data_IF_824075171995
#
_entry.id   IF_824075171995
#
_cell.length_a   1.000
_cell.length_b   1.000
_cell.length_c   1.000
_cell.angle_alpha   90.00
_cell.angle_beta   90.00
_cell.angle_gamma   90.00
#
_symmetry.space_group_name_H-M   'P 1'
#
loop_
_entity.id
_entity.type
_entity.pdbx_description
1 polymer ?
#
# COMPACT_ATOMS: atom_id res chain seq x y z
N UNK A 1 2.27 15.31 -7.34
CA UNK A 1 2.37 14.02 -6.47
C UNK A 1 2.03 12.90 -6.30
N UNK A 2 0.52 13.52 -6.40
CA UNK A 2 -0.43 12.17 -6.86
C UNK A 2 -0.13 10.58 -7.63
N UNK A 3 -0.15 11.42 -8.44
CA UNK A 3 0.52 10.07 -9.87
C UNK A 3 2.10 8.91 -9.15
N UNK A 4 2.73 10.03 -8.61
CA UNK A 4 3.78 9.08 -7.74
C UNK A 4 3.26 8.45 -6.47
N UNK A 5 2.61 8.80 -5.86
CA UNK A 5 2.21 7.97 -4.76
C UNK A 5 0.77 6.69 -4.77
N UNK A 6 0.26 7.17 -6.23
CA UNK A 6 -0.80 6.13 -6.83
C UNK A 6 0.47 5.11 -7.38
N UNK A 7 2.11 4.98 -7.81
CA UNK A 7 2.38 4.14 -8.55
C UNK A 7 3.41 3.56 -7.32
N UNK A 8 3.61 3.95 -5.95
CA UNK A 8 4.37 3.54 -4.98
C UNK A 8 3.29 2.43 -4.76
N UNK A 9 2.14 2.87 -4.12
CA UNK A 9 1.19 2.00 -3.51
C UNK A 9 0.87 1.05 -4.70
N UNK A 10 0.71 0.75 -5.22
CA UNK A 10 0.59 -0.10 -6.38
C UNK A 10 1.45 -0.99 -6.34
N UNK A 11 2.97 -0.28 -6.70
CA UNK A 11 4.22 -1.23 -6.65
C UNK A 11 3.56 -2.01 -5.28
N UNK A 12 3.70 -1.43 -4.17
CA UNK A 12 3.81 -1.72 -2.59
C UNK A 12 2.49 -2.83 -2.95
N UNK A 13 1.49 -2.72 -3.26
CA UNK A 13 0.60 -3.64 -3.51
C UNK A 13 0.75 -4.87 -3.83
N UNK A 14 1.43 -4.83 -5.31
CA UNK A 14 1.51 -5.67 -5.96
C UNK A 14 3.01 -6.66 -5.50
N UNK A 15 4.01 -5.92 -4.71
CA UNK A 15 4.37 -6.73 -4.67
C UNK A 15 4.78 -7.42 -2.98
N UNK A 16 4.18 -6.45 -1.97
CA UNK A 16 3.65 -7.25 -0.51
C UNK A 16 2.73 -7.98 -0.38
N UNK A 17 1.57 -8.03 -1.06
CA UNK A 17 0.09 -8.72 -1.17
C UNK A 17 0.49 -9.63 -2.11
N UNK A 18 1.48 -9.85 -3.24
CA UNK A 18 1.61 -10.75 -4.14
C UNK A 18 0.24 -10.68 -5.06
N UNK A 19 -0.11 -9.60 -5.19
CA UNK A 19 -1.45 -9.77 -6.64
C UNK A 19 -0.78 -8.47 -7.98
N UNK A 20 -1.50 -8.63 -9.06
CA UNK A 20 -2.08 -8.25 -10.39
C UNK A 20 -3.22 -7.92 -10.18
N UNK A 21 -4.06 -8.30 -9.66
CA UNK A 21 -5.70 -8.08 -10.03
C UNK A 21 -6.53 -6.58 -10.09
N UNK A 22 -7.09 -6.19 -10.38
CA UNK A 22 -7.48 -4.70 -10.28
C UNK A 22 -7.93 -4.22 -9.29
N UNK A 23 -8.78 -5.27 -8.60
CA UNK A 23 -9.47 -4.38 -7.59
C UNK A 23 -8.67 -4.26 -6.45
N UNK A 24 -7.64 -4.86 -5.93
CA UNK A 24 -6.93 -4.29 -4.83
C UNK A 24 -5.65 -3.12 -5.36
N UNK A 25 -5.24 -3.59 -6.79
CA UNK A 25 -4.49 -2.25 -7.00
C UNK A 25 -5.38 -0.71 -7.44
N UNK A 26 -6.78 -1.09 -7.26
CA UNK A 26 -7.69 0.25 -7.41
C UNK A 26 -7.50 0.64 -5.93
N UNK A 27 -7.56 -0.13 -5.21
CA UNK A 27 -7.90 -0.03 -3.89
C UNK A 27 -6.73 1.05 -3.21
N UNK A 28 -5.36 0.08 -3.29
CA UNK A 28 -4.42 1.02 -3.14
C UNK A 28 -4.25 2.18 -3.55
N UNK A 29 -4.49 2.61 -4.78
CA UNK A 29 -4.30 3.94 -5.74
C UNK A 29 -5.32 5.04 -4.97
N UNK A 30 -6.76 4.34 -4.81
CA UNK A 30 -7.55 4.99 -3.70
C UNK A 30 -7.28 5.50 -2.57
N UNK A 31 -6.76 4.46 -1.82
CA UNK A 31 -5.74 4.66 -0.78
C UNK A 31 -4.45 5.69 -0.69
N UNK A 32 -3.70 5.55 -1.69
CA UNK A 32 -2.88 6.72 -1.52
C UNK A 32 -2.99 7.89 -2.22
N UNK A 33 -4.60 8.23 -2.07
CA UNK A 33 -5.38 9.41 -2.29
C UNK A 33 -5.44 9.91 -1.19
N UNK A 34 -6.13 9.23 0.00
CA UNK A 34 -6.70 9.61 1.05
C UNK A 34 -6.08 10.87 1.80
N UNK A 35 -5.04 10.37 1.89
CA UNK A 35 -4.04 11.41 3.09
C UNK A 35 -4.38 12.79 2.46
N UNK A 36 -4.57 13.16 0.87
CA UNK A 36 -4.60 14.48 0.23
C UNK A 36 -6.07 15.21 0.60
N UNK A 37 -6.90 14.46 1.66
CA UNK A 37 -8.37 15.14 1.60
C UNK A 37 -8.70 15.86 2.47
N UNK A 38 -7.27 16.33 3.21
CA UNK A 38 -7.03 17.93 3.74
C UNK A 38 -6.53 18.91 3.27
N UNK A 39 -7.22 18.68 2.08
CA UNK A 39 -6.68 19.84 0.52
C UNK A 39 -7.73 19.91 0.00
N UNK A 40 -8.13 21.07 0.14
CA UNK A 40 -9.17 21.52 -1.14
C UNK A 40 -9.21 21.58 -2.32
N UNK A 41 -7.90 21.91 -2.49
CA UNK A 41 -7.08 21.84 -3.95
C UNK A 41 -6.71 20.60 -4.64
N UNK A 42 -6.33 19.59 -3.79
CA UNK A 42 -6.47 17.77 -4.66
C UNK A 42 -7.82 17.52 -4.86
N UNK A 43 -7.39 16.09 -6.14
CA UNK A 43 -8.22 15.78 -6.78
C UNK A 43 -9.51 15.53 -5.55
N UNK A 44 -8.96 14.54 -4.92
CA UNK A 44 -10.04 14.00 -3.84
C UNK A 44 -10.30 15.08 -2.87
N UNK A 45 -9.96 16.08 -2.37
CA UNK A 45 -10.62 16.93 -1.61
C UNK A 45 -11.65 17.85 -2.65
N UNK A 46 -11.47 18.09 -3.54
CA UNK A 46 -12.10 18.09 -4.72
C UNK A 46 -13.51 17.47 -4.81
N UNK A 47 -13.48 15.93 -4.89
CA UNK A 47 -14.51 15.28 -4.98
C UNK A 47 -14.91 15.34 -3.57
N UNK A 48 -14.72 15.08 -2.19
CA UNK A 48 -14.86 15.51 -1.09
C UNK A 48 -15.24 17.00 -0.36
N UNK A 49 -15.37 18.10 -1.11
CA UNK A 49 -15.28 19.19 -0.72
C UNK A 49 -15.57 19.97 0.70
N UNK A 50 -16.89 19.26 1.15
CA UNK A 50 -17.30 19.72 2.59
C UNK A 50 -16.58 19.06 3.37
N UNK A 51 -16.40 17.45 3.59
CA UNK A 51 -15.08 16.87 4.36
C UNK A 51 -13.73 17.48 4.24
N UNK A 52 -13.10 17.87 2.90
CA UNK A 52 -11.38 18.69 3.15
C UNK A 52 -11.44 20.21 3.83
N UNK A 53 -12.59 21.26 3.13
CA UNK A 53 -12.25 22.23 3.81
C UNK A 53 -12.92 22.36 5.35
N UNK A 54 -13.61 21.28 5.99
CA UNK A 54 -14.11 21.15 7.50
C UNK A 54 -12.47 20.70 8.13
N UNK A 55 -11.43 19.92 7.24
CA UNK A 55 -10.22 19.42 7.89
C UNK A 55 -9.19 20.60 7.44
N UNK A 56 -9.41 21.26 6.71
CA UNK A 56 -8.36 22.01 6.28
C UNK A 56 -8.67 23.57 6.97
N UNK A 57 -9.66 23.68 7.40
CA UNK A 57 -9.86 24.67 8.55
C UNK A 57 -9.42 24.72 9.69
N UNK A 58 -9.50 23.31 9.71
CA UNK A 58 -8.99 22.65 11.36
C UNK A 58 -8.11 22.58 11.95
N UNK A 59 -6.65 21.65 10.65
CA UNK A 59 -5.95 20.79 11.36
C UNK A 59 -4.69 21.16 10.18
N UNK A 60 -3.42 21.57 10.53
CA UNK A 60 -2.68 21.67 9.09
C UNK A 60 -2.23 20.84 8.06
N UNK A 61 -2.46 20.94 6.33
CA UNK A 61 -2.04 19.66 5.96
C UNK A 61 -0.74 18.78 6.37
N UNK A 62 -0.77 17.81 6.04
CA UNK A 62 0.03 16.74 6.04
C UNK A 62 -0.13 16.27 7.59
N UNK A 63 -0.81 16.48 8.38
CA UNK A 63 -1.20 16.27 10.07
C UNK A 63 -2.25 14.96 10.05
N UNK A 64 -3.59 15.44 10.67
CA UNK A 64 -4.57 13.98 10.63
C UNK A 64 -5.05 13.07 9.94
N UNK A 65 -4.47 13.52 8.79
CA UNK A 65 -4.99 12.84 7.41
C UNK A 65 -3.41 11.46 7.04
N UNK A 66 -2.43 12.43 7.24
CA UNK A 66 -1.29 11.59 6.71
C UNK A 66 -0.53 10.88 8.21
N UNK A 67 -1.23 10.85 9.31
CA UNK A 67 -0.96 10.15 10.47
C UNK A 67 -1.02 8.67 10.34
N UNK A 68 -0.51 7.64 11.48
CA UNK A 68 -0.68 6.39 11.59
C UNK A 68 -2.30 6.36 12.17
N UNK A 69 -2.76 7.07 12.83
CA UNK A 69 -3.99 6.90 13.62
C UNK A 69 -4.95 7.08 12.04
N UNK A 70 -5.13 7.82 11.16
CA UNK A 70 -5.79 7.60 10.18
C UNK A 70 -5.82 6.38 9.72
N UNK A 71 -4.16 5.61 9.27
CA UNK A 71 -3.71 4.60 8.59
C UNK A 71 -4.83 3.19 9.57
N UNK A 72 -4.92 3.20 10.60
CA UNK A 72 -5.42 2.88 11.57
C UNK A 72 -6.83 2.64 11.27
N UNK A 73 -7.30 4.12 11.39
CA UNK A 73 -8.66 3.89 11.22
C UNK A 73 -9.68 3.40 9.94
N UNK A 74 -8.72 3.77 8.76
CA UNK A 74 -9.16 2.93 7.07
C UNK A 74 -8.56 1.76 7.09
N UNK A 75 -7.99 1.02 7.74
CA UNK A 75 -7.97 -0.14 7.96
C UNK A 75 -8.79 -1.08 8.67
N UNK A 76 -9.44 -0.53 9.96
CA UNK A 76 -10.59 -1.30 10.39
C UNK A 76 -11.46 -1.36 9.86
N UNK A 77 -12.05 0.24 8.92
CA UNK A 77 -13.38 0.34 7.97
C UNK A 77 -12.48 -0.95 7.13
N UNK A 78 -11.30 -0.86 6.40
CA UNK A 78 -11.02 -1.86 5.25
C UNK A 78 -11.29 -3.61 5.49
N UNK A 79 -10.97 -3.55 6.78
CA UNK A 79 -11.18 -5.33 7.17
C UNK A 79 -12.75 -5.70 7.27
N UNK A 80 -13.42 -4.68 8.32
CA UNK A 80 -15.16 -4.57 8.12
C UNK A 80 -15.57 -5.06 7.40
N UNK A 81 -15.45 -3.85 6.22
CA UNK A 81 -15.74 -4.34 4.73
C UNK A 81 -15.81 -5.84 3.84
N UNK A 82 -14.16 -5.86 4.17
CA UNK A 82 -13.40 -6.90 3.47
C UNK A 82 -13.97 -8.47 3.95
N UNK A 83 -14.89 -8.34 5.52
CA UNK A 83 -15.29 -9.40 6.39
C UNK A 83 -16.71 -9.75 5.79
N UNK A 84 -17.20 -8.54 5.56
CA UNK A 84 -18.90 -8.16 5.54
C UNK A 84 -18.91 -9.03 4.01
N UNK A 85 -17.59 -8.57 2.97
CA UNK A 85 -17.66 -9.49 1.51
C UNK A 85 -17.34 -10.66 1.77
N UNK A 86 -16.67 -11.14 2.77
CA UNK A 86 -16.15 -12.78 2.84
C UNK A 86 -14.92 -12.93 2.00
N UNK A 87 -14.17 -11.68 1.94
CA UNK A 87 -12.69 -11.82 1.26
C UNK A 87 -12.32 -10.37 1.82
N UNK A 88 -11.20 -10.69 2.92
CA UNK A 88 -10.76 -9.42 3.40
C UNK A 88 -9.46 -8.72 2.38
N UNK A 89 -8.69 -9.93 1.57
CA UNK A 89 -7.32 -9.56 1.26
C UNK A 89 -7.34 -8.26 0.92
N UNK A 90 -7.99 -8.72 -0.77
CA UNK A 90 -7.59 -7.72 -1.22
C UNK A 90 -7.90 -5.45 -0.73
N UNK A 91 -9.00 -5.75 0.67
CA UNK A 91 -8.81 -4.73 1.26
C UNK A 91 -8.02 -3.74 1.72
N UNK A 92 -7.47 -5.08 2.45
CA UNK A 92 -5.73 -4.85 3.00
C UNK A 92 -5.09 -3.70 2.20
N UNK A 93 -5.20 -3.64 0.82
CA UNK A 93 -4.47 -2.67 -0.14
C UNK A 93 -4.72 -1.16 0.01
N UNK A 94 -5.81 -0.80 0.30
CA UNK A 94 -6.31 0.83 0.90
C UNK A 94 -5.40 1.09 2.12
N UNK A 95 -5.48 0.12 3.25
CA UNK A 95 -4.42 1.32 4.38
C UNK A 95 -3.41 0.84 3.86
N UNK A 96 -2.63 -0.24 2.63
CA UNK A 96 -1.56 0.18 2.58
C UNK A 96 -0.85 0.91 1.63
N UNK A 97 -2.16 1.57 0.76
CA UNK A 97 -1.78 2.82 -0.04
C UNK A 97 -1.48 3.84 0.41
N UNK A 98 -2.71 4.00 1.90
CA UNK A 98 -2.43 5.36 2.22
C UNK A 98 -1.24 4.79 3.33
N UNK A 99 -0.66 4.35 3.56
CA UNK A 99 0.36 4.43 4.82
C UNK A 99 1.64 4.40 3.90
N UNK A 100 1.65 3.65 2.24
CA UNK A 100 2.75 4.13 1.86
C UNK A 100 3.19 5.61 1.07
N UNK A 101 2.22 6.15 0.64
CA UNK A 101 1.75 7.67 0.29
C UNK A 101 2.43 8.45 1.67
N UNK A 102 1.72 8.33 3.02
CA UNK A 102 2.45 8.89 3.84
C UNK A 102 3.51 8.62 4.49
N UNK A 103 4.43 7.83 4.23
CA UNK A 103 5.48 7.33 4.36
C UNK A 103 6.48 7.89 3.41
N UNK A 104 6.06 8.18 2.12
CA UNK A 104 6.91 8.61 0.98
C UNK A 104 7.04 10.50 1.07
N UNK A 105 6.34 10.89 1.80
CA UNK A 105 6.02 12.39 2.16
C UNK A 105 7.09 12.53 3.16
N UNK A 106 7.46 11.69 4.03
CA UNK A 106 8.51 11.68 4.94
C UNK A 106 10.04 11.99 4.24
N UNK A 107 10.26 11.84 2.76
CA UNK A 107 11.56 12.12 2.10
C UNK A 107 11.49 13.84 1.64
N UNK A 108 9.84 13.95 1.46
CA UNK A 108 9.85 15.48 1.01
C UNK A 108 10.32 16.54 2.13
N UNK A 109 10.26 17.69 1.23
CA UNK A 109 10.83 19.01 1.96
C UNK A 109 9.92 19.22 3.76
N UNK A 110 8.80 19.19 3.10
CA UNK A 110 7.58 19.29 3.96
C UNK A 110 7.78 18.36 5.36
N UNK A 111 7.81 17.01 4.97
CA UNK A 111 7.55 16.12 5.72
C UNK A 111 5.92 15.56 5.84
N UNK A 112 6.01 15.34 6.99
CA UNK A 112 4.75 14.84 7.80
C UNK A 112 4.46 14.79 8.96
N UNK A 113 2.95 15.18 9.65
CA UNK A 113 3.29 14.53 11.12
C UNK A 113 2.50 13.00 11.42
N UNK A 114 3.33 12.36 11.25
CA UNK A 114 3.03 10.47 10.95
C UNK A 114 2.60 9.92 12.72
N UNK A 115 3.15 10.87 13.31
CA UNK A 115 2.36 10.38 14.72
C UNK A 115 1.44 11.63 15.80
N UNK A 116 0.73 11.94 14.60
CA UNK A 116 -0.20 12.78 15.07
C UNK A 116 -1.12 12.49 16.28
N UNK A 117 -1.70 12.79 17.68
CA UNK A 117 -2.01 14.25 17.15
C UNK A 117 -0.25 14.66 18.21
N UNK A 118 1.12 13.93 18.00
CA UNK A 118 2.14 14.41 18.21
C UNK A 118 2.52 16.17 17.50
N UNK A 119 2.66 16.75 17.60
CA UNK A 119 3.26 18.19 16.76
C UNK A 119 4.62 17.67 16.03
N UNK A 120 4.76 16.54 16.38
CA UNK A 120 6.76 16.33 15.71
C UNK A 120 6.79 16.23 14.25
N UNK A 121 6.95 16.83 13.28
CA UNK A 121 7.28 16.49 11.91
C UNK A 121 8.14 15.44 11.86
N UNK A 122 7.65 14.39 10.79
CA UNK A 122 8.98 13.36 10.77
C UNK A 122 9.41 13.65 9.34
N UNK A 123 10.53 13.96 9.34
CA UNK A 123 11.35 14.04 7.65
C UNK A 123 12.94 13.23 7.78
N UNK A 124 12.74 12.09 6.80
CA UNK A 124 13.22 11.05 6.97
C UNK A 124 15.00 11.38 6.66
N UNK A 125 15.04 12.73 6.12
CA UNK A 125 16.19 13.12 4.66
C UNK A 125 16.83 14.71 5.75
N UNK A 126 18.01 14.33 6.65
CA UNK A 126 18.60 15.26 7.19
C UNK A 126 19.31 16.24 6.55
N UNK A 127 19.76 15.86 5.36
CA UNK A 127 19.61 17.40 4.95
C UNK A 127 18.80 17.98 4.21
N UNK A 128 18.36 19.33 3.94
CA UNK A 128 17.52 19.95 3.69
C UNK A 128 17.60 19.69 1.88
N UNK A 129 18.63 20.02 1.45
CA UNK A 129 19.11 20.34 -0.02
C UNK A 129 19.32 18.78 -0.59
N UNK A 130 18.98 17.88 -0.22
CA UNK A 130 18.56 16.23 -0.74
C UNK A 130 17.18 16.39 -0.29
N UNK A 131 16.06 16.54 0.22
CA UNK A 131 15.13 16.18 0.90
C UNK A 131 14.18 16.59 -0.90
N UNK A 132 13.30 15.64 -1.65
CA UNK A 132 12.55 15.35 -2.43
C UNK A 132 11.46 16.97 -2.32
N UNK A 133 11.75 17.34 -3.77
CA UNK A 133 10.68 18.96 -4.08
C UNK A 133 9.89 17.92 -4.78
N UNK A 134 8.15 18.35 -4.33
CA UNK A 134 7.32 18.14 -5.36
C UNK A 134 7.19 18.74 -6.48
N UNK A 135 6.81 18.32 -7.53
CA UNK A 135 7.21 18.33 -9.15
C UNK A 135 8.35 18.88 -9.43
N UNK A 136 9.54 17.98 -8.98
CA UNK A 136 10.89 18.57 -8.96
C UNK A 136 11.24 17.07 -9.62
N UNK A 137 12.88 17.26 -10.47
CA UNK A 137 13.19 16.09 -11.16
C UNK A 137 13.73 14.33 -10.10
N UNK A 138 13.43 14.63 -9.03
CA UNK A 138 14.02 13.87 -8.15
C UNK A 138 12.46 12.60 -8.04
N UNK A 139 11.42 13.79 -8.18
CA UNK A 139 9.66 12.98 -8.01
C UNK A 139 9.82 12.38 -9.66
N UNK A 140 10.03 12.40 -10.80
CA UNK A 140 10.10 11.70 -11.54
C UNK A 140 11.09 10.75 -11.85
N UNK A 141 12.37 10.69 -11.05
CA UNK A 141 13.16 9.16 -10.69
C UNK A 141 12.46 8.57 -9.78
N UNK A 142 11.93 8.51 -8.65
CA UNK A 142 11.00 8.03 -7.92
C UNK A 142 9.60 7.15 -8.90
N UNK A 143 9.25 8.08 -9.22
CA UNK A 143 8.33 7.48 -10.06
C UNK A 143 8.47 6.02 -10.86
N UNK A 144 9.54 6.44 -11.66
CA UNK A 144 10.32 5.45 -12.83
C UNK A 144 10.72 4.19 -12.03
N UNK A 145 10.93 4.66 -10.68
CA UNK A 145 11.79 3.28 -9.87
C UNK A 145 10.44 2.58 -9.42
N UNK A 146 9.37 3.33 -9.06
CA UNK A 146 7.80 3.12 -8.71
C UNK A 146 7.58 1.89 -9.98
N UNK A 147 7.20 2.83 -10.93
CA UNK A 147 6.56 1.46 -12.26
C UNK A 147 7.61 0.43 -12.49
N UNK A 148 8.69 0.51 -12.35
CA UNK A 148 9.75 -0.95 -12.40
C UNK A 148 9.20 -1.57 -11.41
N UNK A 149 8.72 -0.93 -10.20
CA UNK A 149 8.60 -2.11 -9.27
C UNK A 149 7.15 -2.47 -9.25
N UNK A 150 5.92 -1.64 -9.55
CA UNK A 150 5.13 -2.30 -10.18
C UNK A 150 5.20 -3.40 -11.17
N UNK A 151 5.91 -3.21 -12.21
CA UNK A 151 5.95 -4.40 -13.44
C UNK A 151 6.81 -5.29 -12.71
N UNK A 152 8.05 -5.42 -12.06
CA UNK A 152 8.65 -6.60 -11.31
C UNK A 152 6.97 -7.38 -10.47
N UNK A 153 6.43 -6.62 -9.55
CA UNK A 153 5.33 -7.60 -9.44
C UNK A 153 4.48 -7.92 -9.46
N UNK A 154 3.86 -7.37 -10.72
CA UNK A 154 2.94 -7.45 -11.49
C UNK A 154 3.24 -9.15 -11.85
N UNK A 155 4.49 -9.07 -12.85
CA UNK A 155 5.23 -10.45 -13.25
C UNK A 155 5.67 -11.52 -12.11
N UNK A 156 6.29 -11.14 -11.05
CA UNK A 156 5.98 -11.97 -10.20
C UNK A 156 4.59 -12.47 -9.37
N UNK A 157 3.45 -12.03 -9.30
CA UNK A 157 2.68 -12.47 -8.68
C UNK A 157 1.95 -13.02 -10.15
N UNK A 158 2.16 -12.86 -11.39
CA UNK A 158 1.71 -13.78 -12.67
C UNK A 158 2.98 -15.18 -12.29
N UNK A 159 3.84 -15.28 -11.95
CA UNK A 159 4.32 -16.49 -11.66
C UNK A 159 4.09 -17.09 -9.85
N UNK A 160 3.00 -17.08 -9.23
CA UNK A 160 3.29 -17.19 -8.10
C UNK A 160 3.32 -16.56 -6.43
N UNK A 161 3.98 -15.56 -7.31
CA UNK A 161 4.01 -14.08 -6.11
C UNK A 161 5.33 -14.93 -5.48
N UNK A 162 6.32 -14.19 -4.41
CA UNK A 162 7.70 -13.69 -4.04
C UNK A 162 7.45 -15.39 -3.65
N UNK A 163 6.42 -15.44 -2.54
CA UNK A 163 6.72 -17.21 -2.08
C UNK A 163 6.17 -18.31 -2.66
N UNK A 164 5.53 -17.79 -3.83
CA UNK A 164 4.99 -19.30 -4.64
C UNK A 164 6.55 -19.32 -5.24
N UNK A 165 7.11 -18.67 -5.87
CA UNK A 165 8.98 -18.78 -6.44
C UNK A 165 9.95 -19.23 -5.11
N UNK A 166 9.65 -19.04 -4.16
CA UNK A 166 10.45 -19.41 -3.04
C UNK A 166 10.65 -20.85 -2.45
N UNK A 167 8.80 -21.34 -2.90
CA UNK A 167 8.52 -22.22 -2.73
C UNK A 167 8.95 -23.11 -3.78
N UNK A 168 9.23 -23.02 -5.01
CA UNK A 168 9.58 -23.67 -6.10
C UNK A 168 10.67 -23.56 -6.00
N UNK A 169 11.75 -22.85 -5.45
CA UNK A 169 13.34 -22.86 -5.64
C UNK A 169 13.82 -23.74 -4.75
N UNK A 170 13.21 -24.04 -3.39
CA UNK A 170 13.02 -24.90 -2.35
C UNK A 170 12.68 -25.99 -2.73
N UNK A 171 12.32 -26.66 -3.40
CA UNK A 171 11.37 -28.01 -3.83
C UNK A 171 10.34 -28.56 -2.75
N UNK A 172 9.94 -26.93 -2.19
CA UNK A 172 9.01 -27.33 -0.73
C UNK A 172 7.36 -27.53 -1.44
N UNK A 173 7.11 -27.30 -2.46
CA UNK A 173 5.75 -27.44 -3.19
C UNK A 173 5.57 -28.92 -3.47
N UNK A 174 6.59 -29.71 -3.91
CA UNK A 174 6.56 -30.42 -5.14
C UNK A 174 6.87 -31.74 -3.79
N UNK A 175 7.69 -31.68 -2.73
CA UNK A 175 8.01 -32.43 -1.55
C UNK A 175 6.84 -32.69 -0.63
N UNK A 176 5.98 -31.17 -0.42
CA UNK A 176 4.59 -31.41 -0.12
C UNK A 176 3.42 -32.06 -0.45
N UNK A 177 3.09 -31.93 -1.84
CA UNK A 177 2.49 -32.65 -2.74
C UNK A 177 2.71 -33.78 -2.63
N UNK A 178 4.01 -34.63 -2.66
CA UNK A 178 4.50 -35.74 -2.80
C UNK A 178 4.17 -36.64 -1.50
N UNK A 179 4.44 -35.79 -0.33
CA UNK A 179 3.98 -36.76 0.98
C UNK A 179 2.65 -36.48 1.09
N UNK A 180 1.62 -35.71 0.87
CA UNK A 180 0.18 -35.91 0.97
C UNK A 180 -0.18 -36.75 0.06
N UNK A 181 0.29 -37.12 -1.16
CA UNK A 181 -0.33 -38.12 -1.94
C UNK A 181 0.19 -39.44 -1.54
N UNK A 182 1.50 -39.44 -0.82
CA UNK A 182 1.67 -40.72 -0.44
C UNK A 182 0.90 -40.94 0.47
N UNK A 183 1.01 -40.22 1.84
CA UNK A 183 0.04 -40.53 2.55
C UNK A 183 -1.63 -40.85 2.40
N UNK A 184 -2.07 -40.34 1.54
CA UNK A 184 -3.62 -40.37 0.89
C UNK A 184 -3.56 -42.05 0.63
N UNK A 185 -2.75 -42.53 -0.29
CA UNK A 185 -2.26 -44.03 -1.13
C UNK A 185 -2.29 -44.85 0.18
N UNK A 186 -1.70 -44.66 1.12
CA UNK A 186 -1.57 -45.40 2.29
C UNK A 186 -2.44 -45.71 2.99
N UNK A 187 -3.49 -44.39 3.15
CA UNK A 187 -4.64 -44.39 4.09
C UNK A 187 -5.45 -45.38 3.40
N UNK A 188 -5.54 -45.49 1.38
CA UNK A 188 -6.42 -46.42 0.99
C UNK A 188 -6.45 -47.58 1.22
N UNK A 189 -5.20 -48.08 1.36
CA UNK A 189 -4.74 -49.58 1.36
C UNK A 189 -5.13 -50.07 2.76
N UNK A 190 -4.93 -49.58 3.76
CA UNK A 190 -5.42 -49.85 5.32
C UNK A 190 -6.53 -49.93 5.50
N UNK A 191 -7.77 -49.74 4.30
CA UNK A 191 -9.23 -49.48 4.37
C UNK A 191 -10.06 -50.76 3.55
N UNK A 192 -8.73 -52.31 3.20
CA UNK A 192 -9.04 -53.04 2.58
C UNK A 192 -8.93 -54.19 2.75
#
# INVERSE_FOLDING_TARGET
>A
MAITHAAIATAGASLLLGTAQPLPLALAVLGSQLPDIDTTTSIIGQVCYPISSWIEDRYPHRSVTHSLAATVAIATVAVAVGAALGDIKPWLALPLGHRLSCFSDCFTRQGVQLFWPDPAWSISVSNPKRRLRTGGPGEYWVLAVAVGLLLLGIWLAGTGGVTGQVNQSLGLRDGAMATYTRMRLALRSTRR
#
